data_IF_989035800191
#
_entry.id   IF_989035800191
#
_cell.length_a   1.000
_cell.length_b   1.000
_cell.length_c   1.000
_cell.angle_alpha   90.00
_cell.angle_beta   90.00
_cell.angle_gamma   90.00
#
_symmetry.space_group_name_H-M   'P 1'
#
loop_
_entity.id
_entity.type
_entity.pdbx_description
1 polymer ?
#
# COMPACT_ATOMS: atom_id res chain seq x y z
N UNK A 1 40.54 -1.82 -0.61
CA UNK A 1 39.49 -0.78 -0.78
C UNK A 1 39.17 -1.00 -2.22
N UNK A 2 37.67 -2.15 -2.15
CA UNK A 2 36.95 -2.46 -3.27
C UNK A 2 35.70 -1.65 -2.70
N UNK A 3 35.74 0.22 -4.09
CA UNK A 3 34.31 0.65 -3.56
C UNK A 3 33.58 -0.33 -4.46
N UNK A 4 31.85 -0.48 -3.54
CA UNK A 4 30.64 -1.53 -3.56
C UNK A 4 30.46 -0.38 -4.17
N UNK A 5 29.86 -0.12 -5.76
CA UNK A 5 29.33 0.62 -6.15
C UNK A 5 27.61 0.18 -5.87
N UNK A 6 27.38 0.87 -4.90
CA UNK A 6 25.74 1.18 -4.78
C UNK A 6 24.98 1.42 -6.11
N UNK A 7 24.71 0.76 -6.98
CA UNK A 7 23.74 1.20 -8.16
C UNK A 7 22.57 1.39 -7.77
N UNK A 8 22.91 3.01 -6.90
CA UNK A 8 21.58 3.63 -6.99
C UNK A 8 21.27 4.03 -8.29
N UNK A 9 19.90 3.52 -8.46
CA UNK A 9 19.03 3.91 -10.02
C UNK A 9 18.77 5.39 -10.08
N UNK A 10 19.26 6.33 -10.74
CA UNK A 10 19.37 7.56 -10.59
C UNK A 10 17.56 8.04 -10.69
N UNK A 11 17.10 6.87 -11.70
CA UNK A 11 15.95 7.10 -12.21
C UNK A 11 14.41 6.97 -10.55
N UNK A 12 14.92 5.60 -10.15
CA UNK A 12 14.34 5.01 -8.33
C UNK A 12 14.45 6.43 -7.50
N UNK A 13 15.52 7.35 -7.77
CA UNK A 13 15.46 8.77 -6.78
C UNK A 13 14.74 9.64 -7.12
N UNK A 14 14.94 9.67 -8.30
CA UNK A 14 14.13 11.03 -9.20
C UNK A 14 12.46 10.49 -8.99
N UNK A 15 11.95 8.88 -9.07
CA UNK A 15 10.82 9.00 -8.89
C UNK A 15 9.92 8.90 -7.53
N UNK A 16 11.01 8.68 -6.25
CA UNK A 16 10.54 8.81 -5.14
C UNK A 16 10.89 10.43 -4.63
N UNK A 17 11.70 11.17 -5.13
CA UNK A 17 11.43 12.42 -5.01
C UNK A 17 10.56 13.12 -5.57
N UNK A 18 10.58 12.50 -6.74
CA UNK A 18 9.00 13.35 -7.81
C UNK A 18 7.77 13.06 -6.26
N UNK A 19 7.46 12.04 -6.15
CA UNK A 19 6.42 11.58 -5.14
C UNK A 19 6.49 12.33 -3.80
N UNK A 20 7.53 12.61 -3.71
CA UNK A 20 7.51 13.55 -2.46
C UNK A 20 7.58 14.96 -2.08
N UNK A 21 7.77 15.39 -3.43
CA UNK A 21 8.28 17.02 -3.77
C UNK A 21 7.51 18.39 -4.06
N UNK A 22 6.06 17.49 -4.29
CA UNK A 22 5.06 17.99 -5.19
C UNK A 22 3.52 18.57 -4.81
N UNK A 23 3.59 19.62 -4.11
CA UNK A 23 2.45 20.63 -3.43
C UNK A 23 1.77 21.36 -4.55
N UNK A 24 0.99 20.20 -4.99
CA UNK A 24 -0.75 20.90 -5.73
C UNK A 24 -1.33 19.69 -5.39
N UNK A 25 -2.34 19.94 -4.34
CA UNK A 25 -3.43 18.89 -3.98
C UNK A 25 -4.39 18.30 -4.51
N UNK A 26 -5.09 18.13 -5.55
CA UNK A 26 -6.10 18.09 -5.84
C UNK A 26 -6.53 17.19 -7.35
N UNK A 27 -5.66 17.94 -8.22
CA UNK A 27 -5.49 17.44 -9.50
C UNK A 27 -4.13 16.31 -9.62
N UNK A 28 -3.50 16.37 -8.78
CA UNK A 28 -2.00 15.78 -8.52
C UNK A 28 -2.72 13.91 -8.13
N UNK A 29 -3.74 13.72 -7.25
CA UNK A 29 -4.02 12.86 -6.57
C UNK A 29 -4.70 11.79 -7.33
N UNK A 30 -5.73 12.10 -8.53
CA UNK A 30 -6.12 11.09 -9.81
C UNK A 30 -4.89 10.58 -10.56
N UNK A 31 -4.08 11.57 -10.97
CA UNK A 31 -3.12 11.67 -11.64
C UNK A 31 -1.59 10.07 -10.95
N UNK A 32 -1.90 10.76 -9.92
CA UNK A 32 -0.65 9.80 -8.65
C UNK A 32 -1.28 8.61 -8.66
N UNK A 33 -2.23 8.03 -8.50
CA UNK A 33 -2.84 6.80 -8.11
C UNK A 33 -2.55 5.73 -9.95
N UNK A 34 -2.86 6.44 -10.77
CA UNK A 34 -2.64 5.71 -11.91
C UNK A 34 -1.09 5.67 -12.32
N UNK A 35 -0.77 6.67 -12.39
CA UNK A 35 1.01 6.51 -12.53
C UNK A 35 1.72 5.43 -11.82
N UNK A 36 1.43 5.66 -10.14
CA UNK A 36 1.71 4.44 -9.20
C UNK A 36 1.46 3.10 -9.47
N UNK A 37 0.23 2.77 -10.08
CA UNK A 37 -0.18 1.26 -10.94
C UNK A 37 0.57 0.93 -11.51
N UNK A 38 0.40 1.39 -13.33
CA UNK A 38 1.90 1.18 -14.05
C UNK A 38 2.87 0.78 -13.42
N UNK A 39 3.65 1.59 -13.23
CA UNK A 39 4.87 1.92 -12.33
C UNK A 39 5.14 0.99 -11.51
N UNK A 40 3.99 0.32 -10.55
CA UNK A 40 4.24 -1.03 -9.26
C UNK A 40 4.52 -2.43 -10.70
N UNK A 41 3.65 -2.39 -11.60
CA UNK A 41 3.41 -3.71 -12.16
C UNK A 41 4.80 -3.88 -12.87
N UNK A 42 5.47 -2.68 -13.38
CA UNK A 42 6.62 -2.84 -14.41
C UNK A 42 7.47 -3.51 -13.09
N UNK A 43 7.73 -2.33 -11.95
CA UNK A 43 8.55 -2.88 -10.80
C UNK A 43 8.50 -4.52 -10.12
N UNK A 44 7.68 -4.82 -9.87
CA UNK A 44 6.99 -6.32 -9.70
C UNK A 44 7.74 -7.41 -10.39
N UNK A 45 7.26 -6.84 -12.07
CA UNK A 45 8.20 -7.83 -12.78
C UNK A 45 9.71 -8.11 -12.91
N UNK A 46 10.39 -6.77 -12.43
CA UNK A 46 11.53 -6.82 -12.37
C UNK A 46 12.36 -7.55 -10.72
N UNK A 47 11.07 -7.53 -9.95
CA UNK A 47 11.34 -8.46 -9.29
C UNK A 47 11.36 -9.72 -9.03
N UNK A 48 10.25 -9.89 -9.75
CA UNK A 48 10.51 -11.66 -10.09
C UNK A 48 11.35 -12.21 -10.85
N UNK A 49 12.12 -11.44 -11.25
CA UNK A 49 12.95 -11.74 -11.93
C UNK A 49 14.60 -11.95 -10.79
N UNK A 50 14.58 -10.69 -10.35
CA UNK A 50 15.70 -10.93 -8.65
C UNK A 50 15.43 -11.85 -8.50
N UNK A 51 14.64 -11.97 -7.53
CA UNK A 51 14.27 -12.96 -6.66
C UNK A 51 14.24 -14.65 -7.31
N UNK A 52 14.00 -14.90 -8.85
CA UNK A 52 14.67 -15.94 -9.13
C UNK A 52 16.21 -16.38 -9.45
N UNK A 53 16.90 -15.23 -10.01
CA UNK A 53 17.97 -14.90 -10.13
C UNK A 53 18.65 -15.23 -8.29
N UNK A 54 18.28 -14.58 -7.35
CA UNK A 54 18.71 -15.16 -5.95
C UNK A 54 18.50 -16.62 -5.82
N UNK A 55 17.51 -16.77 -6.32
CA UNK A 55 17.01 -18.22 -5.74
C UNK A 55 18.19 -19.00 -6.27
N UNK A 56 18.42 -19.60 -7.89
CA UNK A 56 19.18 -19.60 -8.31
C UNK A 56 20.60 -19.90 -7.73
N UNK A 57 21.19 -18.97 -7.29
CA UNK A 57 22.48 -18.34 -6.47
C UNK A 57 22.91 -19.60 -5.32
N UNK A 58 21.15 -19.14 -4.80
CA UNK A 58 21.07 -19.61 -3.15
C UNK A 58 21.32 -21.05 -3.53
N UNK A 59 20.77 -21.73 -4.48
CA UNK A 59 20.55 -23.28 -4.85
C UNK A 59 22.23 -23.70 -5.19
N UNK A 60 23.33 -22.58 -6.26
CA UNK A 60 23.94 -22.62 -6.86
C UNK A 60 25.49 -23.04 -5.21
N UNK A 61 25.20 -22.10 -4.16
CA UNK A 61 26.16 -21.88 -2.86
C UNK A 61 25.82 -23.01 -2.02
N UNK A 62 24.60 -23.44 -2.49
CA UNK A 62 24.38 -24.53 -1.41
C UNK A 62 24.76 -26.13 -1.73
N UNK A 63 24.95 -26.30 -2.99
CA UNK A 63 25.71 -27.27 -3.86
C UNK A 63 26.97 -27.54 -3.77
N UNK A 64 27.86 -26.51 -4.09
CA UNK A 64 28.84 -26.16 -4.29
C UNK A 64 30.15 -25.21 -3.75
N UNK A 65 29.47 -24.54 -3.03
CA UNK A 65 29.72 -23.20 -1.85
C UNK A 65 30.66 -23.63 -0.71
N UNK A 66 31.93 -23.27 -0.80
CA UNK A 66 32.24 -23.09 1.13
C UNK A 66 32.30 -21.83 1.84
N UNK A 67 31.80 -21.84 3.00
CA UNK A 67 32.04 -20.93 3.77
C UNK A 67 33.43 -19.93 3.86
N UNK A 68 34.28 -20.83 3.78
CA UNK A 68 36.07 -20.62 3.36
C UNK A 68 36.27 -19.62 2.38
N UNK A 69 35.54 -19.89 0.82
CA UNK A 69 35.74 -18.92 -0.13
C UNK A 69 35.91 -17.46 0.26
N UNK A 70 36.30 -16.41 -0.68
CA UNK A 70 36.83 -15.19 0.02
C UNK A 70 35.09 -14.31 -0.51
N UNK A 71 34.22 -15.09 -1.84
CA UNK A 71 33.39 -14.37 -2.39
C UNK A 71 32.39 -14.81 -1.46
N UNK A 72 32.13 -15.77 -0.56
CA UNK A 72 31.02 -16.20 0.26
C UNK A 72 30.59 -14.90 1.66
N UNK A 73 31.79 -14.56 1.64
CA UNK A 73 31.72 -13.08 2.64
C UNK A 73 30.36 -11.93 1.90
N UNK A 74 31.11 -11.84 0.53
CA UNK A 74 30.21 -10.84 -0.29
C UNK A 74 28.95 -11.12 -0.54
N UNK A 75 29.01 -12.57 -1.49
CA UNK A 75 27.75 -13.00 -1.51
C UNK A 75 26.80 -12.92 -0.33
N UNK A 76 26.99 -13.83 0.90
CA UNK A 76 26.10 -13.43 2.43
C UNK A 76 26.04 -12.06 1.80
N UNK A 77 26.59 -10.99 2.55
CA UNK A 77 26.04 -9.26 2.44
C UNK A 77 24.94 -8.69 1.39
N UNK A 78 25.25 -9.53 -0.27
CA UNK A 78 24.86 -8.99 -1.47
C UNK A 78 23.49 -9.51 -1.02
N UNK A 79 23.13 -10.85 -0.84
CA UNK A 79 21.99 -11.43 -1.03
C UNK A 79 21.40 -11.18 0.18
N UNK A 80 21.62 -10.52 1.48
CA UNK A 80 20.97 -9.76 2.93
C UNK A 80 20.38 -8.52 2.32
N UNK A 81 21.19 -7.74 1.88
CA UNK A 81 20.75 -6.29 1.38
C UNK A 81 19.72 -6.55 0.50
N UNK A 82 20.06 -7.21 -0.64
CA UNK A 82 18.64 -7.91 -1.58
C UNK A 82 17.26 -7.61 -1.17
N UNK A 83 17.77 -8.32 0.03
CA UNK A 83 16.06 -8.77 0.25
C UNK A 83 15.74 -7.98 1.51
N UNK A 84 16.53 -6.97 1.81
CA UNK A 84 16.42 -5.85 2.78
C UNK A 84 15.54 -4.68 1.75
N UNK A 85 16.21 -5.01 0.76
CA UNK A 85 15.97 -3.64 -0.09
C UNK A 85 14.68 -3.92 -0.86
N UNK A 86 13.83 -4.81 -1.11
CA UNK A 86 12.36 -5.45 -1.43
C UNK A 86 11.57 -5.01 -0.10
N UNK A 87 12.14 -5.75 0.95
CA UNK A 87 11.44 -5.50 2.11
C UNK A 87 10.82 -4.14 1.89
N UNK A 88 11.99 -2.99 2.55
CA UNK A 88 12.00 -1.44 2.19
C UNK A 88 11.14 -0.76 1.28
N UNK A 89 11.31 -1.34 -0.01
CA UNK A 89 10.63 -0.81 -1.37
C UNK A 89 8.90 -1.19 -1.12
N UNK A 90 8.66 -2.63 -0.36
CA UNK A 90 6.82 -2.63 -0.64
C UNK A 90 6.58 -1.88 0.53
N UNK A 91 7.35 -1.85 1.56
CA UNK A 91 6.73 -0.97 2.56
C UNK A 91 6.59 0.84 2.20
N UNK A 92 7.30 1.12 1.64
CA UNK A 92 7.73 2.66 0.46
C UNK A 92 6.06 2.84 0.02
N UNK A 93 6.30 1.59 -0.95
CA UNK A 93 4.51 1.45 -2.21
C UNK A 93 3.20 1.53 -1.37
N UNK A 94 3.40 0.44 -0.32
CA UNK A 94 2.20 0.76 0.94
C UNK A 94 2.04 1.69 1.44
N UNK A 95 2.84 2.47 2.16
CA UNK A 95 2.59 3.84 2.35
C UNK A 95 2.52 5.29 1.36
N UNK A 96 2.74 4.88 0.19
CA UNK A 96 2.90 5.71 -0.60
C UNK A 96 0.96 5.26 -1.21
N UNK A 97 0.63 4.34 -1.65
CA UNK A 97 -0.53 3.91 -2.02
C UNK A 97 -1.97 4.58 -0.82
N UNK A 98 -1.31 4.08 0.38
CA UNK A 98 -2.08 4.87 1.84
C UNK A 98 -2.40 6.19 1.72
N UNK A 99 -1.08 6.78 1.62
CA UNK A 99 -1.85 7.94 1.66
C UNK A 99 -2.27 8.90 0.82
N UNK A 100 -2.18 8.20 -1.09
CA UNK A 100 -2.68 8.59 -1.74
C UNK A 100 -4.32 8.28 -1.60
N UNK A 101 -4.54 7.36 -1.34
CA UNK A 101 -6.21 7.03 -1.24
C UNK A 101 -6.97 7.91 0.05
N UNK A 102 -6.04 7.97 1.48
CA UNK A 102 -6.07 9.21 2.15
C UNK A 102 -6.85 10.25 1.77
N UNK A 103 -5.56 11.24 0.77
CA UNK A 103 -5.52 12.35 -0.36
C UNK A 103 -6.97 12.54 -1.17
N UNK A 104 -7.12 11.14 -1.50
CA UNK A 104 -8.62 10.95 -2.04
C UNK A 104 -9.71 11.38 -1.65
N UNK A 105 -9.88 10.59 -0.26
CA UNK A 105 -11.15 10.65 0.70
C UNK A 105 -11.41 11.92 1.02
N UNK A 106 -10.09 12.28 1.12
CA UNK A 106 -10.48 14.25 1.77
C UNK A 106 -10.57 14.93 0.68
N UNK A 107 -10.37 14.71 -0.73
CA UNK A 107 -10.78 15.85 -1.82
C UNK A 107 -12.08 15.59 -2.03
N UNK A 108 -12.72 17.17 -2.45
CA UNK A 108 -14.10 17.50 -2.50
C UNK A 108 -14.47 16.94 -4.12
N UNK A 109 -13.82 16.51 -4.87
CA UNK A 109 -14.13 15.90 -5.99
C UNK A 109 -14.49 14.54 -5.72
N UNK A 110 -14.05 13.90 -4.81
CA UNK A 110 -14.71 12.17 -4.02
C UNK A 110 -15.89 12.58 -3.93
N UNK A 111 -17.21 12.05 -4.21
CA UNK A 111 -18.69 11.42 -3.84
C UNK A 111 -18.38 11.02 -2.15
N UNK A 112 -19.21 11.35 -0.81
CA UNK A 112 -19.14 10.94 0.20
C UNK A 112 -19.32 9.26 0.08
N UNK A 113 -19.86 9.02 -0.98
CA UNK A 113 -20.79 7.20 -1.07
C UNK A 113 -19.42 6.75 -1.49
N UNK A 114 -18.28 6.95 -2.11
CA UNK A 114 -17.12 6.59 -2.55
C UNK A 114 -15.94 6.40 -1.45
N UNK A 115 -15.90 7.61 -0.90
CA UNK A 115 -15.32 7.76 0.31
C UNK A 115 -15.44 6.28 1.27
N UNK A 116 -16.30 5.45 1.53
CA UNK A 116 -16.57 4.52 2.34
C UNK A 116 -15.50 3.58 1.12
N UNK A 117 -15.70 3.46 0.09
CA UNK A 117 -15.07 2.39 -1.12
C UNK A 117 -13.15 2.18 -0.39
N UNK A 118 -12.69 3.43 -0.39
CA UNK A 118 -11.44 4.15 -0.34
C UNK A 118 -11.17 3.81 0.76
N UNK A 119 -12.06 3.79 2.22
CA UNK A 119 -11.67 3.86 3.35
C UNK A 119 -11.48 2.08 3.56
N UNK A 120 -12.16 1.77 2.83
CA UNK A 120 -12.27 0.03 2.78
C UNK A 120 -11.35 -0.74 2.13
N UNK A 121 -10.80 -0.04 1.19
CA UNK A 121 -9.48 -0.72 0.93
C UNK A 121 -8.63 -0.26 1.49
N UNK A 122 -8.22 1.39 2.01
CA UNK A 122 -7.18 1.27 3.58
C UNK A 122 -6.98 0.38 4.28
N UNK A 123 -8.49 0.26 4.92
CA UNK A 123 -8.37 -0.83 5.85
C UNK A 123 -7.72 -1.76 6.01
N UNK A 124 -8.28 -2.93 4.61
CA UNK A 124 -7.37 -4.06 3.81
C UNK A 124 -6.00 -3.91 3.82
N UNK A 125 -5.44 -3.15 3.52
CA UNK A 125 -4.13 -2.90 3.11
C UNK A 125 -3.08 -2.34 4.31
N UNK A 126 -4.00 -2.02 5.52
CA UNK A 126 -2.93 -1.38 6.74
C UNK A 126 -2.30 -2.29 7.27
N UNK A 127 -3.53 -3.09 7.39
CA UNK A 127 -2.36 -4.35 8.30
C UNK A 127 -0.83 -4.75 7.32
N UNK A 128 -0.86 -5.09 6.43
CA UNK A 128 0.33 -5.64 5.56
C UNK A 128 1.23 -4.46 5.93
N UNK A 129 0.83 -3.01 6.18
CA UNK A 129 2.24 -2.17 5.87
C UNK A 129 2.62 -2.02 7.78
N UNK A 130 1.95 -2.26 8.48
CA UNK A 130 2.45 -2.73 9.97
C UNK A 130 3.40 -3.87 9.65
N UNK A 131 2.46 -4.64 9.47
CA UNK A 131 3.43 -6.13 9.52
C UNK A 131 4.64 -5.87 9.00
N UNK A 132 4.94 -5.30 7.71
CA UNK A 132 6.10 -5.26 6.73
C UNK A 132 7.47 -4.41 7.62
N UNK A 133 6.29 -3.20 8.47
CA UNK A 133 7.38 -2.48 9.50
C UNK A 133 8.10 -3.15 10.28
N UNK A 134 7.07 -3.64 11.24
CA UNK A 134 7.52 -5.01 12.31
C UNK A 134 8.57 -5.57 12.06
N UNK A 135 8.70 -6.63 10.68
CA UNK A 135 9.61 -7.18 9.96
C UNK A 135 10.84 -6.60 9.37
N UNK A 136 10.81 -5.71 9.04
CA UNK A 136 11.87 -4.83 8.80
C UNK A 136 12.89 -4.91 9.53
N UNK A 137 12.17 -4.27 10.90
CA UNK A 137 13.33 -4.27 12.13
C UNK A 137 13.87 -5.81 12.65
N UNK A 138 13.00 -6.88 12.57
CA UNK A 138 13.43 -8.04 12.82
C UNK A 138 14.53 -8.28 11.71
N UNK A 139 14.59 -8.14 10.66
CA UNK A 139 15.03 -8.47 9.92
C UNK A 139 16.68 -7.62 10.02
N UNK A 140 16.36 -6.27 10.09
CA UNK A 140 17.49 -5.64 10.58
C UNK A 140 18.55 -6.01 11.34
N UNK A 141 18.18 -6.97 12.76
CA UNK A 141 18.75 -7.69 13.86
C UNK A 141 19.41 -9.00 12.78
N UNK A 142 18.67 -9.20 12.17
CA UNK A 142 18.93 -10.67 11.85
C UNK A 142 20.70 -10.60 10.73
N UNK A 143 19.98 -9.33 10.01
CA UNK A 143 21.28 -9.28 9.36
C UNK A 143 22.37 -8.66 9.93
N UNK A 144 22.40 -7.52 11.06
CA UNK A 144 23.50 -7.69 11.57
C UNK A 144 24.20 -8.93 12.95
N UNK A 145 23.46 -9.85 12.82
CA UNK A 145 23.94 -11.32 13.26
C UNK A 145 24.52 -11.93 12.49
N UNK A 146 24.03 -12.05 10.95
CA UNK A 146 24.56 -12.74 10.08
C UNK A 146 25.74 -12.09 9.49
N UNK A 147 26.07 -11.16 9.69
CA UNK A 147 27.22 -10.02 9.49
C UNK A 147 28.35 -10.01 10.04
N UNK A 148 28.65 -10.58 11.23
CA UNK A 148 29.47 -10.88 12.01
C UNK A 148 30.24 -11.82 12.13
N UNK A 149 31.31 -11.91 11.90
CA UNK A 149 32.29 -13.29 12.14
C UNK A 149 32.16 -13.79 11.23
N UNK A 150 33.11 -15.18 10.87
CA UNK A 150 33.12 -16.39 10.16
C UNK A 150 31.95 -17.50 10.21
N UNK A 151 31.36 -17.96 8.96
CA UNK A 151 30.37 -18.91 9.36
C UNK A 151 31.28 -20.12 9.13
N UNK A 152 30.75 -21.35 9.90
CA UNK A 152 30.89 -22.64 9.76
C UNK A 152 29.70 -22.86 8.62
N UNK A 153 30.47 -23.89 8.01
CA UNK A 153 29.62 -24.70 7.13
C UNK A 153 28.04 -25.11 7.21
N UNK A 154 27.61 -25.31 8.33
CA UNK A 154 26.59 -25.56 8.82
C UNK A 154 25.64 -24.16 9.12
N UNK A 155 26.45 -23.44 9.44
CA UNK A 155 25.95 -21.59 9.20
C UNK A 155 25.28 -21.19 8.42
N UNK A 156 26.58 -21.34 7.30
CA UNK A 156 25.63 -20.59 6.15
C UNK A 156 24.57 -21.86 5.57
N UNK A 157 24.79 -22.89 5.14
CA UNK A 157 23.58 -23.81 5.33
C UNK A 157 22.23 -23.17 5.58
N UNK A 158 22.21 -22.94 7.30
CA UNK A 158 20.96 -22.40 8.24
C UNK A 158 20.58 -20.96 7.47
N UNK A 159 22.10 -20.29 6.89
CA UNK A 159 21.50 -18.80 6.61
C UNK A 159 21.05 -18.83 4.76
N UNK A 160 21.18 -20.00 4.40
CA UNK A 160 20.97 -20.15 2.99
C UNK A 160 19.74 -20.44 2.83
N UNK A 161 19.04 -22.03 3.49
CA UNK A 161 18.05 -22.08 4.04
C UNK A 161 16.89 -21.05 4.71
N UNK A 162 17.21 -20.19 5.46
CA UNK A 162 16.55 -18.94 6.22
C UNK A 162 16.18 -18.03 4.77
N UNK A 163 17.27 -17.75 4.31
CA UNK A 163 17.10 -16.39 3.44
C UNK A 163 15.97 -17.08 1.74
N UNK A 164 16.78 -18.26 1.59
CA UNK A 164 15.48 -19.46 0.63
C UNK A 164 14.38 -19.38 0.84
N UNK A 165 13.52 -19.64 2.25
CA UNK A 165 12.20 -19.42 2.79
C UNK A 165 11.90 -18.22 2.80
N UNK A 166 12.63 -17.11 2.83
CA UNK A 166 12.35 -15.48 2.63
C UNK A 166 12.15 -14.88 1.45
N UNK A 167 13.05 -15.29 0.24
CA UNK A 167 12.55 -15.36 -1.09
C UNK A 167 11.06 -15.92 -1.77
N UNK A 168 10.57 -16.91 -0.44
CA UNK A 168 9.60 -17.72 -1.03
C UNK A 168 8.62 -16.63 -0.09
N UNK A 169 8.44 -16.03 1.10
CA UNK A 169 7.45 -15.48 1.48
C UNK A 169 7.79 -13.70 0.53
N UNK A 170 8.50 -13.25 -0.12
CA UNK A 170 8.65 -12.23 -0.67
C UNK A 170 8.26 -12.20 -2.10
N UNK A 171 8.23 -13.53 -2.65
CA UNK A 171 7.30 -13.73 -3.65
C UNK A 171 5.69 -13.90 -3.48
N UNK A 172 5.57 -14.41 -2.46
CA UNK A 172 4.07 -14.74 -2.40
C UNK A 172 3.36 -13.30 -1.91
N UNK A 173 4.29 -12.40 -0.98
CA UNK A 173 4.02 -10.69 -0.64
C UNK A 173 3.96 -10.10 -2.26
N UNK A 174 4.89 -10.09 -3.18
CA UNK A 174 4.67 -9.65 -4.96
C UNK A 174 3.07 -10.72 -5.08
N UNK A 175 2.75 -11.03 -5.26
CA UNK A 175 1.82 -11.56 -5.89
C UNK A 175 0.33 -10.79 -4.90
N UNK A 176 0.24 -10.92 -3.57
CA UNK A 176 -0.22 -9.72 -2.99
C UNK A 176 -0.55 -8.44 -2.94
N UNK A 177 0.68 -7.72 -3.41
CA UNK A 177 0.89 -6.65 -3.97
C UNK A 177 0.57 -6.49 -5.43
N UNK A 178 0.40 -7.44 -6.40
CA UNK A 178 0.11 -7.33 -7.86
C UNK A 178 -1.90 -6.73 -7.17
N UNK A 179 -2.67 -7.93 -6.29
CA UNK A 179 -3.81 -7.80 -6.39
C UNK A 179 -4.49 -6.65 -5.70
N UNK A 180 -3.43 -6.17 -4.66
CA UNK A 180 -3.55 -4.63 -4.32
C UNK A 180 -3.54 -3.38 -5.65
N UNK A 181 -2.57 -3.79 -6.52
CA UNK A 181 -3.08 -3.03 -7.75
C UNK A 181 -3.70 -2.87 -8.78
N UNK A 182 -4.33 -4.39 -8.58
CA UNK A 182 -5.04 -4.32 -9.70
C UNK A 182 -6.86 -3.80 -8.85
N UNK A 183 -6.84 -3.79 -7.55
CA UNK A 183 -8.01 -3.26 -6.65
C UNK A 183 -7.92 -2.03 -6.48
N UNK A 184 -6.74 -1.16 -7.01
CA UNK A 184 -6.65 0.07 -6.62
C UNK A 184 -7.00 0.93 -7.68
N UNK A 185 -6.51 0.10 -9.35
CA UNK A 185 -6.94 0.17 -11.03
C UNK A 185 -8.10 0.46 -10.70
N UNK A 186 -9.27 -1.16 -9.96
CA UNK A 186 -10.88 -0.95 -10.36
C UNK A 186 -11.38 0.29 -9.53
N UNK A 187 -10.57 0.73 -8.56
CA UNK A 187 -11.04 2.19 -7.84
C UNK A 187 -10.85 3.28 -8.38
N UNK A 188 -9.55 3.14 -9.06
CA UNK A 188 -9.59 4.33 -9.93
C UNK A 188 -10.17 4.60 -11.01
N UNK A 189 -10.92 3.36 -11.54
CA UNK A 189 -11.79 3.50 -12.95
C UNK A 189 -12.99 3.47 -12.10
N UNK A 190 -13.27 3.25 -10.74
CA UNK A 190 -14.61 3.55 -10.20
C UNK A 190 -14.91 4.89 -10.21
N UNK A 191 -13.90 5.46 -9.85
CA UNK A 191 -13.49 7.01 -9.78
C UNK A 191 -14.08 8.38 -11.04
N UNK A 192 -13.49 7.25 -11.86
CA UNK A 192 -13.03 7.90 -13.46
C UNK A 192 -15.13 8.12 -13.98
N UNK A 193 -15.20 6.70 -13.79
CA UNK A 193 -16.51 6.90 -14.60
C UNK A 193 -17.88 7.33 -13.76
N UNK A 194 -17.72 8.03 -12.16
CA UNK A 194 -18.50 8.33 -11.99
C UNK A 194 -18.11 10.20 -11.94
N UNK A 195 -17.41 10.68 -12.55
CA UNK A 195 -16.66 11.42 -12.65
C UNK A 195 -17.26 11.82 -14.27
N UNK A 196 -17.29 11.25 -15.03
CA UNK A 196 -18.30 11.02 -16.34
C UNK A 196 -19.64 11.10 -16.26
N UNK A 197 -20.49 10.39 -15.23
CA UNK A 197 -21.54 10.24 -15.09
C UNK A 197 -22.25 11.23 -14.36
N UNK A 198 -21.20 12.10 -13.47
CA UNK A 198 -21.66 13.35 -12.96
C UNK A 198 -21.69 14.40 -14.02
N UNK A 199 -20.84 14.59 -15.35
CA UNK A 199 -21.05 15.74 -16.37
C UNK A 199 -21.96 15.17 -17.14
N UNK A 200 -22.50 14.08 -17.34
CA UNK A 200 -23.36 13.76 -17.93
C UNK A 200 -24.97 14.11 -17.73
N UNK A 201 -24.87 14.34 -15.80
CA UNK A 201 -26.13 14.63 -15.50
C UNK A 201 -25.98 15.60 -15.44
N UNK A 202 -24.88 16.55 -15.56
CA UNK A 202 -25.25 18.10 -15.59
C UNK A 202 -25.06 18.85 -16.76
N UNK A 203 -24.90 17.75 -17.80
CA UNK A 203 -24.84 18.20 -19.29
C UNK A 203 -26.08 17.98 -20.10
N UNK A 204 -27.33 17.03 -19.27
CA UNK A 204 -28.37 16.86 -19.98
C UNK A 204 -29.44 17.73 -19.14
N UNK A 205 -29.04 18.76 -18.40
CA UNK A 205 -29.81 20.04 -17.58
C UNK A 205 -29.84 21.18 -18.86
N UNK A 206 -30.39 21.18 -19.82
CA UNK A 206 -29.85 22.38 -20.59
C UNK A 206 -30.57 23.40 -19.22
N UNK A 207 -29.89 25.07 -19.45
CA UNK A 207 -30.11 25.92 -19.07
C UNK A 207 -31.36 26.41 -18.63
N UNK A 208 -32.74 25.84 -19.92
CA UNK A 208 -33.95 25.70 -19.82
C UNK A 208 -34.98 25.15 -19.14
N UNK A 209 -34.33 24.14 -18.37
CA UNK A 209 -34.75 22.97 -17.03
C UNK A 209 -34.21 23.18 -15.94
N UNK A 210 -33.31 24.14 -16.06
CA UNK A 210 -32.49 24.59 -14.35
C UNK A 210 -34.31 25.64 -14.03
N UNK A 211 -34.44 26.72 -15.27
CA UNK A 211 -35.06 27.84 -14.88
C UNK A 211 -36.74 27.53 -14.68
N UNK A 212 -37.09 25.88 -15.22
CA UNK A 212 -38.44 25.81 -14.82
C UNK A 212 -38.93 25.06 -13.19
N UNK A 213 -37.58 24.37 -13.08
CA UNK A 213 -37.49 24.09 -11.44
C UNK A 213 -37.67 24.88 -10.38
N UNK A 214 -37.20 25.94 -10.71
CA UNK A 214 -36.66 27.40 -9.79
C UNK A 214 -37.68 28.54 -10.09
N UNK A 215 -38.31 28.57 -11.31
CA UNK A 215 -38.60 30.13 -11.87
C UNK A 215 -40.32 30.18 -11.97
N UNK A 216 -41.16 29.84 -11.50
CA UNK A 216 -42.93 30.24 -11.73
C UNK A 216 -43.39 29.97 -10.94
N UNK A 217 -44.12 30.61 -9.76
CA UNK A 217 -45.02 30.80 -9.03
C UNK A 217 -44.68 31.53 -8.26
N UNK A 218 -45.37 32.58 -8.05
CA UNK A 218 -46.02 33.67 -7.12
C UNK A 218 -46.90 33.46 -6.38
N UNK A 219 -46.99 32.43 -5.48
CA UNK A 219 -48.34 32.47 -4.80
C UNK A 219 -47.91 32.39 -3.03
N UNK A 220 -48.55 33.07 -2.50
CA UNK A 220 -48.21 33.44 -1.04
C UNK A 220 -47.99 32.08 -0.38
N UNK A 221 -46.84 31.82 -0.06
CA UNK A 221 -47.36 30.84 1.47
C UNK A 221 -47.71 31.63 2.48
N UNK A 222 -48.59 30.41 3.27
CA UNK A 222 -48.95 31.20 4.29
C UNK A 222 -47.78 30.48 5.76
N UNK A 223 -47.26 31.28 6.22
CA UNK A 223 -46.29 30.70 7.19
C UNK A 223 -47.20 30.14 8.54
N UNK A 224 -46.81 28.82 8.26
CA UNK A 224 -47.05 27.71 9.71
C UNK A 224 -46.35 27.48 9.98
N UNK A 225 -46.34 27.77 11.63
CA UNK A 225 -45.66 27.59 12.77
C UNK A 225 -45.39 26.44 12.46
N UNK A 226 -44.36 25.39 12.24
CA UNK A 226 -44.00 23.90 12.61
C UNK A 226 -43.61 23.75 13.91
N UNK A 227 -44.71 23.64 14.69
CA UNK A 227 -43.79 23.02 16.64
C UNK A 227 -42.79 21.93 16.39
N UNK A 228 -41.94 22.59 16.86
CA UNK A 228 -41.00 21.16 17.14
C UNK A 228 -41.24 20.52 17.84
N UNK A 229 -41.79 19.29 17.62
CA UNK A 229 -41.98 18.35 18.59
C UNK A 229 -40.80 17.97 18.60
N UNK A 230 -40.28 17.80 20.54
CA UNK A 230 -39.56 17.13 21.10
C UNK A 230 -39.16 15.90 20.58
N UNK A 231 -38.38 15.00 19.55
CA UNK A 231 -37.99 13.32 20.39
C UNK A 231 -37.91 13.01 21.90
N UNK A 232 -39.15 12.12 21.74
CA UNK A 232 -38.97 10.83 22.56
C UNK A 232 -37.58 10.31 22.60
N UNK A 233 -36.92 10.34 23.54
CA UNK A 233 -36.19 9.05 23.86
C UNK A 233 -36.33 7.81 24.36
N UNK A 234 -35.90 6.90 23.28
CA UNK A 234 -36.06 5.66 23.89
C UNK A 234 -34.85 5.25 24.82
N UNK A 235 -35.93 4.77 26.01
CA UNK A 235 -35.50 4.17 27.11
C UNK A 235 -34.48 2.92 26.50
N UNK A 236 -33.38 2.34 26.55
CA UNK A 236 -32.56 1.20 26.57
C UNK A 236 -32.59 0.88 27.79
N UNK A 237 -33.23 0.14 27.79
CA UNK A 237 -33.09 -0.91 29.12
C UNK A 237 -31.46 -1.45 29.05
N UNK A 238 -31.01 -1.02 30.58
CA UNK A 238 -29.48 -1.27 30.72
C UNK A 238 -29.69 -3.23 31.10
N UNK A 239 -29.44 -4.18 30.08
CA UNK A 239 -29.29 -5.58 30.07
C UNK A 239 -27.72 -5.62 30.02
N UNK A 240 -26.78 -6.07 31.15
CA UNK A 240 -25.87 -6.96 31.41
C UNK A 240 -24.86 -7.83 30.24
N UNK A 241 -24.03 -6.79 29.47
CA UNK A 241 -22.93 -8.27 29.13
C UNK A 241 -21.90 -7.82 29.68
N UNK A 242 -22.25 -9.28 31.13
CA UNK A 242 -20.97 -9.38 31.85
C UNK A 242 -19.42 -9.74 30.43
N UNK A 243 -19.07 -9.45 30.58
CA UNK A 243 -17.66 -10.45 30.20
C UNK A 243 -17.24 -11.73 30.93
N UNK A 244 -17.07 -13.10 30.29
CA UNK A 244 -16.50 -13.69 30.84
C UNK A 244 -15.18 -13.76 31.70
N UNK A 245 -14.98 -14.45 32.92
CA UNK A 245 -13.33 -14.34 33.48
C UNK A 245 -12.38 -15.28 32.58
N UNK A 246 -10.93 -14.59 32.33
CA UNK A 246 -9.89 -15.03 32.26
C UNK A 246 -9.40 -16.61 32.51
N UNK A 247 -9.13 -17.56 32.04
CA UNK A 247 -8.41 -18.48 32.69
C UNK A 247 -7.13 -18.25 33.62
N UNK A 248 -6.69 -18.50 35.01
CA UNK A 248 -5.93 -18.59 35.41
C UNK A 248 -5.27 -19.59 35.28
N UNK A 249 -3.65 -19.34 35.13
CA UNK A 249 -2.27 -20.38 34.66
C UNK A 249 -1.16 -19.41 35.74
#
# INVERSE_FOLDING_TARGET
MSAVRSISHPRLDSIIASVLTKDDKHARSKEELHQNGGVLDTRLHQWDWELDYLHGRIFEWRANGSPDEDAYASFRSYLLTKISEHIVYELQMLNVIIAASQRAMCSADVPRQYAGHVRLFIERIAPGEITRRMYLEEWKGYTAAQTRGKHSAAQMHAMLESTRKELQNLRARSQEFRRIGRDLEQLVKGLQQMAEDGVELASAVTPAERTRRFGGSGLKAPVKRLAFKKPEVPSISQTRTRLPPLPQH
#
